data_IF_111211928600
#
_entry.id   IF_111211928600
#
_cell.length_a   1.000
_cell.length_b   1.000
_cell.length_c   1.000
_cell.angle_alpha   90.00
_cell.angle_beta   90.00
_cell.angle_gamma   90.00
#
_symmetry.space_group_name_H-M   'P 1'
#
loop_
_entity.id
_entity.type
_entity.pdbx_description
1 polymer ?
#
# COMPACT_ATOMS: atom_id res chain seq x y z
N UNK A 1 -20.79 -16.75 -9.52
CA UNK A 1 -19.47 -16.33 -10.79
C UNK A 1 -19.71 -14.71 -9.63
N UNK A 2 -18.87 -14.75 -9.04
CA UNK A 2 -18.54 -13.05 -8.93
C UNK A 2 -17.39 -12.60 -10.06
N UNK A 3 -17.51 -11.58 -10.90
CA UNK A 3 -16.35 -11.29 -11.94
C UNK A 3 -15.60 -10.31 -11.21
N UNK A 4 -14.32 -10.44 -12.00
CA UNK A 4 -13.34 -9.39 -11.10
C UNK A 4 -12.81 -8.58 -12.16
N UNK A 5 -12.90 -7.45 -11.81
CA UNK A 5 -12.79 -5.79 -12.28
C UNK A 5 -11.08 -6.04 -12.26
N UNK A 6 -10.44 -6.36 -13.64
CA UNK A 6 -9.02 -6.37 -14.44
C UNK A 6 -8.16 -5.38 -14.05
N UNK A 7 -8.90 -3.91 -13.83
CA UNK A 7 -8.47 -2.76 -13.45
C UNK A 7 -8.22 -2.28 -12.25
N UNK A 8 -8.70 -3.28 -11.70
CA UNK A 8 -8.60 -2.83 -9.90
C UNK A 8 -7.22 -3.50 -9.13
N UNK A 9 -6.70 -2.10 -8.73
CA UNK A 9 -5.26 -2.24 -8.06
C UNK A 9 -4.52 -1.33 -7.19
N UNK A 10 -3.76 -1.56 -6.62
CA UNK A 10 -3.06 -0.63 -6.10
C UNK A 10 -1.43 -0.12 -5.97
N UNK A 11 -0.80 1.01 -6.88
CA UNK A 11 0.26 1.14 -6.72
C UNK A 11 1.04 1.89 -5.79
N UNK A 12 2.15 1.37 -4.80
CA UNK A 12 2.93 1.82 -3.66
C UNK A 12 4.02 2.89 -4.13
N UNK A 13 3.91 4.10 -3.89
CA UNK A 13 4.95 5.26 -4.40
C UNK A 13 6.08 5.27 -3.41
N UNK A 14 5.43 4.81 -1.85
CA UNK A 14 6.58 4.50 -0.90
C UNK A 14 6.43 3.18 -0.13
N UNK A 15 7.73 2.79 -0.05
CA UNK A 15 8.18 1.50 1.00
C UNK A 15 8.20 1.81 2.37
N UNK A 16 8.36 0.90 3.05
CA UNK A 16 8.42 1.03 4.49
C UNK A 16 10.33 2.04 4.92
N UNK A 17 10.24 2.31 5.47
CA UNK A 17 11.64 3.34 5.84
C UNK A 17 12.19 4.34 4.60
N UNK A 18 10.71 4.79 3.77
CA UNK A 18 11.09 5.89 2.86
C UNK A 18 10.36 7.25 3.48
N UNK A 19 11.15 8.18 3.88
CA UNK A 19 10.92 9.31 3.79
C UNK A 19 9.38 10.20 3.06
N UNK A 20 8.59 10.99 4.04
CA UNK A 20 7.44 11.18 3.31
C UNK A 20 7.18 12.53 3.96
N UNK A 21 6.70 13.22 3.52
CA UNK A 21 6.03 14.61 3.71
C UNK A 21 4.25 14.93 4.12
N UNK A 22 3.72 15.88 4.52
CA UNK A 22 2.39 15.81 4.62
C UNK A 22 2.05 15.97 3.32
N UNK A 23 1.23 15.75 2.89
CA UNK A 23 0.76 16.20 1.07
C UNK A 23 0.95 14.66 0.20
N UNK A 24 2.25 14.25 0.61
CA UNK A 24 2.72 13.18 -0.42
C UNK A 24 2.05 11.83 -0.84
N UNK A 25 1.70 11.45 -2.35
CA UNK A 25 1.05 10.33 -2.15
C UNK A 25 1.95 9.07 -1.67
N UNK A 26 1.10 8.21 -1.08
CA UNK A 26 1.68 6.98 -0.68
C UNK A 26 1.95 6.00 -1.51
N UNK A 27 0.06 5.55 -1.88
CA UNK A 27 -0.48 4.92 -2.50
C UNK A 27 -1.54 5.29 -4.20
N UNK A 28 -1.49 4.54 -5.13
CA UNK A 28 -2.26 4.89 -5.87
C UNK A 28 -3.29 3.96 -6.43
N UNK A 29 -4.58 4.30 -6.29
CA UNK A 29 -5.59 3.38 -6.14
C UNK A 29 -5.94 2.97 -7.27
N UNK A 30 -7.01 2.00 -8.06
CA UNK A 30 -7.84 2.23 -9.18
C UNK A 30 -8.63 1.04 -9.33
N UNK A 31 -9.96 1.42 -9.43
CA UNK A 31 -11.17 0.18 -9.47
C UNK A 31 -12.02 0.82 -10.95
N UNK A 32 -13.21 -0.06 -11.61
CA UNK A 32 -14.39 0.34 -12.22
C UNK A 32 -15.43 1.04 -10.92
N UNK A 33 -15.68 0.22 -9.52
CA UNK A 33 -16.63 0.58 -9.44
C UNK A 33 -16.21 1.98 -8.04
N UNK A 34 -16.73 2.85 -7.55
CA UNK A 34 -16.45 3.81 -6.81
C UNK A 34 -16.83 3.88 -5.44
N UNK A 35 -17.90 2.76 -5.56
CA UNK A 35 -17.79 2.68 -4.21
C UNK A 35 -17.06 1.49 -2.96
N UNK A 36 -16.69 0.42 -3.85
CA UNK A 36 -15.22 -0.15 -3.88
C UNK A 36 -14.10 0.41 -3.80
N UNK A 37 -13.78 1.80 -4.29
CA UNK A 37 -13.20 2.55 -4.37
C UNK A 37 -12.68 3.20 -3.34
N UNK A 38 -14.12 3.64 -2.94
CA UNK A 38 -13.73 4.53 -1.51
C UNK A 38 -13.31 3.92 -0.31
N UNK A 39 -13.81 2.13 -0.44
CA UNK A 39 -13.25 1.06 0.69
C UNK A 39 -11.90 1.45 0.52
N UNK A 40 -11.80 0.43 -0.36
CA UNK A 40 -10.26 0.42 -0.61
C UNK A 40 -9.29 1.84 -0.46
N UNK A 41 -9.76 2.82 -0.25
CA UNK A 41 -8.93 4.18 0.23
C UNK A 41 -8.87 4.37 1.48
N UNK A 42 -10.23 3.87 2.28
CA UNK A 42 -10.32 3.71 3.73
C UNK A 42 -9.26 2.52 4.50
N UNK A 43 -9.12 1.33 4.39
CA UNK A 43 -8.61 0.50 4.44
C UNK A 43 -7.07 0.81 4.13
N UNK A 44 -6.75 1.32 2.96
CA UNK A 44 -5.52 1.50 2.84
C UNK A 44 -4.29 2.60 3.91
N UNK A 45 -5.81 3.40 3.84
CA UNK A 45 -5.49 4.69 4.37
C UNK A 45 -5.36 4.35 6.28
N UNK A 46 -5.68 3.29 6.68
CA UNK A 46 -5.41 2.54 8.18
C UNK A 46 -4.38 1.50 8.32
N UNK A 47 -3.86 0.90 7.28
CA UNK A 47 -2.77 0.05 6.87
C UNK A 47 -1.71 0.96 7.16
N UNK A 48 -1.59 2.10 6.60
CA UNK A 48 -0.34 3.12 6.74
C UNK A 48 0.26 3.57 7.94
N UNK A 49 1.28 3.39 8.77
CA UNK A 49 2.11 3.79 9.64
C UNK A 49 3.10 4.61 9.14
N UNK A 50 2.77 5.96 10.01
CA UNK A 50 3.98 7.29 9.68
C UNK A 50 4.38 7.24 10.86
N UNK A 51 5.54 7.20 11.24
CA UNK A 51 6.62 7.56 12.41
C UNK A 51 7.65 8.41 12.11
N UNK A 52 8.30 9.09 13.40
CA UNK A 52 9.39 10.04 13.10
C UNK A 52 10.94 9.27 12.68
N UNK A 53 10.81 8.42 13.13
CA UNK A 53 12.54 7.74 12.94
C UNK A 53 12.22 6.48 11.97
N UNK A 54 13.51 6.54 11.21
CA UNK A 54 13.10 5.38 10.35
C UNK A 54 13.50 4.06 10.77
N UNK A 55 12.07 2.94 10.74
CA UNK A 55 12.47 1.97 10.95
C UNK A 55 13.92 1.06 10.79
N UNK A 56 14.08 0.27 11.71
CA UNK A 56 15.25 -1.62 11.14
C UNK A 56 14.85 -1.72 10.21
N UNK A 57 15.84 -1.86 9.46
CA UNK A 57 15.48 -2.90 8.08
C UNK A 57 15.16 -4.15 8.50
N UNK A 58 14.36 -4.63 7.51
CA UNK A 58 13.91 -6.23 7.13
C UNK A 58 14.39 -7.17 6.38
N UNK A 59 14.64 -7.92 6.54
CA UNK A 59 15.38 -8.70 5.84
C UNK A 59 13.97 -9.27 4.25
N UNK A 60 14.43 -9.20 3.13
CA UNK A 60 13.67 -9.66 2.31
C UNK A 60 13.47 -11.23 2.08
N UNK A 61 14.62 -11.97 2.43
CA UNK A 61 14.66 -13.45 2.09
C UNK A 61 14.96 -13.68 3.57
N UNK A 62 14.31 -14.41 4.16
CA UNK A 62 14.73 -14.41 5.76
C UNK A 62 15.79 -15.73 5.73
N UNK A 63 15.75 -17.23 4.76
CA UNK A 63 16.40 -18.19 5.39
C UNK A 63 16.01 -18.40 3.70
N UNK A 64 17.37 -19.47 2.93
CA UNK A 64 17.06 -20.32 2.00
C UNK A 64 17.58 -22.09 2.39
N UNK A 65 16.38 -22.67 2.16
CA UNK A 65 16.51 -24.41 2.41
C UNK A 65 17.27 -25.01 1.39
N UNK A 66 17.95 -25.88 1.77
CA UNK A 66 18.86 -26.75 0.62
C UNK A 66 18.49 -28.52 0.77
#
# INVERSE_FOLDING_TARGET
DDSIDLSAGLVLEKKVGDPVRKGEVLAVLSADDLEKLKLGIQEAGEAFVIGENRPEPRPLIHAVLS
#
